data_IF_232853752724
#
_entry.id   IF_232853752724
#
_cell.length_a   1.000
_cell.length_b   1.000
_cell.length_c   1.000
_cell.angle_alpha   90.00
_cell.angle_beta   90.00
_cell.angle_gamma   90.00
#
_symmetry.space_group_name_H-M   'P 1'
#
loop_
_entity.id
_entity.type
_entity.pdbx_description
1 polymer ?
#
# COMPACT_ATOMS: atom_id res chain seq x y z
N UNK A 1 -6.02 7.73 0.82
CA UNK A 1 -5.17 6.86 0.20
C UNK A 1 -6.76 5.44 -0.21
N UNK A 2 -6.11 5.50 -1.89
CA UNK A 2 -7.12 4.23 -2.48
C UNK A 2 -5.99 3.13 -2.27
N UNK A 3 -6.88 1.98 -2.60
CA UNK A 3 -6.11 0.83 -2.74
C UNK A 3 -6.83 0.18 -3.97
N UNK A 4 -5.88 -0.70 -4.92
CA UNK A 4 -6.74 -1.60 -6.18
C UNK A 4 -6.01 -3.00 -5.96
N UNK A 5 -7.10 -3.92 -6.18
CA UNK A 5 -6.24 -5.38 -6.24
C UNK A 5 -6.59 -5.58 -7.29
N UNK A 6 -5.54 -6.32 -8.04
CA UNK A 6 -5.94 -7.16 -9.27
C UNK A 6 -5.45 -8.80 -9.17
N UNK A 7 -5.83 -9.77 -9.84
CA UNK A 7 -6.08 -11.15 -9.26
C UNK A 7 -5.70 -11.59 -8.08
N UNK A 8 -6.71 -10.86 -7.11
CA UNK A 8 -6.68 -10.87 -5.30
C UNK A 8 -6.99 -12.29 -5.38
N UNK A 9 -6.54 -13.23 -4.73
CA UNK A 9 -6.83 -14.69 -4.59
C UNK A 9 -8.37 -14.63 -2.88
N UNK A 10 -9.31 -14.72 -3.17
CA UNK A 10 -10.13 -14.79 -2.22
C UNK A 10 -10.83 -16.32 -2.15
N UNK A 11 -11.41 -16.68 -1.35
CA UNK A 11 -12.91 -17.94 -1.50
C UNK A 11 -14.28 -17.59 -1.57
N UNK A 12 -15.00 -18.20 -2.42
CA UNK A 12 -16.45 -17.39 -2.14
C UNK A 12 -17.04 -18.66 -1.74
N UNK A 13 -18.41 -18.50 -0.49
CA UNK A 13 -19.09 -19.80 0.09
C UNK A 13 -20.12 -19.83 -1.38
N UNK A 14 -19.90 -21.05 -1.14
CA UNK A 14 -20.84 -21.77 -2.83
C UNK A 14 -22.64 -21.63 -2.22
N UNK A 15 -23.50 -21.79 -1.08
CA UNK A 15 -24.10 -21.45 -0.42
C UNK A 15 -24.68 -20.22 -0.46
N UNK A 16 -23.83 -19.07 0.01
CA UNK A 16 -24.31 -17.65 0.08
C UNK A 16 -23.60 -16.45 -0.58
N UNK A 17 -22.71 -17.19 -1.37
CA UNK A 17 -21.99 -16.01 -2.24
C UNK A 17 -21.06 -15.30 -1.58
N UNK A 18 -21.01 -15.28 -0.09
CA UNK A 18 -20.08 -14.73 0.68
C UNK A 18 -18.54 -15.11 0.68
N UNK A 19 -18.10 -13.53 0.73
CA UNK A 19 -16.69 -13.78 -0.26
C UNK A 19 -15.32 -13.78 1.34
N UNK A 20 -14.92 -14.37 1.28
CA UNK A 20 -13.80 -14.99 2.38
C UNK A 20 -12.27 -14.77 2.28
N UNK A 21 -11.31 -14.61 2.71
CA UNK A 21 -9.79 -14.52 2.79
C UNK A 21 -9.44 -16.36 2.60
N UNK A 22 -8.49 -15.98 2.10
CA UNK A 22 -7.77 -17.35 1.38
C UNK A 22 -7.78 -18.45 2.90
N UNK A 23 -7.15 -17.50 4.30
CA UNK A 23 -6.90 -18.11 5.66
C UNK A 23 -6.55 -16.94 6.62
N UNK A 24 -6.75 -17.38 7.56
CA UNK A 24 -6.82 -16.22 8.62
C UNK A 24 -5.72 -15.19 8.61
N UNK A 25 -4.53 -15.73 8.13
CA UNK A 25 -2.92 -14.79 7.97
C UNK A 25 -2.71 -14.28 7.07
N UNK A 26 -3.70 -14.83 5.99
CA UNK A 26 -3.43 -13.76 4.74
C UNK A 26 -3.60 -12.43 4.81
N UNK A 27 -4.36 -11.71 5.30
CA UNK A 27 -4.32 -10.03 5.39
C UNK A 27 -2.85 -9.91 5.75
N UNK A 28 -2.22 -10.11 6.58
CA UNK A 28 -0.54 -9.94 7.23
C UNK A 28 0.20 -10.11 6.57
N UNK A 29 0.15 -11.41 5.36
CA UNK A 29 0.58 -11.56 4.21
C UNK A 29 0.81 -11.34 3.16
N UNK A 30 -0.12 -10.64 3.03
CA UNK A 30 -0.37 -9.01 2.26
C UNK A 30 0.13 -7.47 2.72
N UNK A 31 -0.21 -7.38 3.80
CA UNK A 31 0.32 -6.07 4.43
C UNK A 31 2.01 -6.03 4.69
N UNK A 32 2.53 -6.40 5.03
CA UNK A 32 3.86 -6.67 5.44
C UNK A 32 4.87 -6.24 4.59
N UNK A 33 4.36 -7.30 2.79
CA UNK A 33 4.91 -6.81 1.85
C UNK A 33 4.77 -5.43 1.31
N UNK A 34 3.91 -5.14 1.34
CA UNK A 34 3.14 -3.69 0.95
C UNK A 34 4.32 -2.63 1.57
N UNK A 35 3.98 -3.00 2.91
CA UNK A 35 4.42 -1.63 3.65
C UNK A 35 5.75 -1.51 3.60
N UNK A 36 7.02 -3.00 3.51
CA UNK A 36 7.84 -3.32 3.13
C UNK A 36 8.36 -2.43 1.74
N UNK A 37 7.65 -2.04 0.60
CA UNK A 37 7.56 -1.98 -0.59
C UNK A 37 7.43 -0.38 -0.92
N UNK A 38 7.00 0.48 0.30
CA UNK A 38 6.90 1.37 0.12
C UNK A 38 7.98 2.87 0.55
N UNK A 39 8.78 3.48 0.11
CA UNK A 39 9.84 4.30 0.50
C UNK A 39 8.78 5.46 1.41
N UNK A 40 9.23 5.74 2.27
CA UNK A 40 9.04 6.73 3.42
C UNK A 40 9.64 8.03 3.50
N UNK A 41 9.17 9.18 3.61
CA UNK A 41 9.87 10.23 4.02
C UNK A 41 9.94 10.05 5.71
N UNK A 42 11.38 10.58 5.92
CA UNK A 42 10.92 10.68 7.69
C UNK A 42 10.72 11.99 8.24
N UNK A 43 10.38 12.35 9.02
CA UNK A 43 9.95 13.01 9.52
C UNK A 43 10.99 13.53 10.81
N UNK A 44 11.75 14.29 11.22
CA UNK A 44 12.55 14.70 12.30
C UNK A 44 12.16 16.14 13.11
N UNK A 45 12.52 16.92 13.93
CA UNK A 45 12.23 17.36 15.12
C UNK A 45 10.25 18.05 15.13
N UNK A 46 10.80 18.21 16.72
CA UNK A 46 9.38 18.50 17.88
C UNK A 46 8.65 19.35 17.27
N UNK A 47 8.95 21.05 16.85
CA UNK A 47 9.08 22.26 16.24
C UNK A 47 8.44 22.20 14.95
N UNK A 48 9.28 22.10 13.83
CA UNK A 48 9.30 21.94 12.75
C UNK A 48 9.34 20.75 11.80
N UNK A 49 8.14 19.84 12.06
CA UNK A 49 8.65 18.80 10.96
C UNK A 49 9.77 19.05 9.70
N UNK A 50 10.91 18.44 9.57
CA UNK A 50 11.85 18.49 8.56
C UNK A 50 11.30 16.97 8.10
N UNK A 51 11.13 16.97 6.61
CA UNK A 51 10.96 16.05 6.35
C UNK A 51 12.49 15.62 5.58
N UNK A 52 12.66 14.15 5.17
CA UNK A 52 14.02 14.12 4.73
C UNK A 52 13.75 12.58 4.39
N UNK A 53 14.28 12.44 2.92
CA UNK A 53 14.57 11.19 2.13
C UNK A 53 15.32 9.94 2.83
N UNK A 54 14.31 9.09 2.75
CA UNK A 54 14.90 7.72 3.33
C UNK A 54 16.02 6.80 2.66
N UNK A 55 16.40 7.45 1.21
CA UNK A 55 17.16 7.02 -0.02
C UNK A 55 18.71 7.48 0.33
N UNK A 56 18.75 9.18 0.63
CA UNK A 56 19.58 9.80 0.13
C UNK A 56 19.99 11.07 2.01
N UNK A 57 18.73 11.16 2.33
CA UNK A 57 18.61 11.66 3.44
C UNK A 57 18.70 13.47 3.15
N UNK A 58 18.43 13.65 1.67
CA UNK A 58 17.94 15.16 0.98
C UNK A 58 16.82 15.92 1.38
N UNK A 59 16.48 16.75 1.42
CA UNK A 59 15.56 17.63 2.00
C UNK A 59 14.67 17.06 0.83
N UNK A 60 12.90 16.69 1.71
CA UNK A 60 11.52 17.07 1.20
C UNK A 60 11.03 17.83 1.43
N UNK A 61 10.21 18.53 0.22
CA UNK A 61 9.61 19.67 0.64
C UNK A 61 7.86 19.41 0.41
N UNK A 62 6.95 19.01 1.01
CA UNK A 62 5.60 18.34 1.31
C UNK A 62 4.59 19.04 0.30
N UNK A 63 5.36 20.59 -0.06
CA UNK A 63 4.32 21.91 -1.10
C UNK A 63 4.35 21.06 -2.33
N UNK A 64 5.36 19.95 -2.71
CA UNK A 64 5.46 19.21 -4.17
C UNK A 64 4.69 18.34 -3.71
N UNK A 65 3.59 17.52 -3.25
CA UNK A 65 3.37 16.30 -2.79
C UNK A 65 1.71 15.80 -4.01
N UNK A 66 1.73 15.62 -4.36
CA UNK A 66 0.97 14.65 -5.01
C UNK A 66 0.74 13.38 -4.83
N UNK A 67 -0.88 12.95 -5.28
CA UNK A 67 -0.93 11.39 -5.30
C UNK A 67 -0.18 10.76 -6.58
N UNK A 68 0.73 9.57 -6.20
CA UNK A 68 1.69 8.64 -6.82
C UNK A 68 0.94 7.35 -6.95
N UNK A 69 0.68 6.99 -8.04
CA UNK A 69 0.00 4.83 -7.80
C UNK A 69 2.00 3.98 -7.58
N UNK A 70 1.91 3.47 -6.67
CA UNK A 70 2.74 2.44 -6.35
C UNK A 70 2.16 0.76 -6.66
N UNK A 71 2.72 0.13 -7.97
CA UNK A 71 2.40 -1.12 -8.83
C UNK A 71 3.68 -2.30 -7.58
N UNK A 72 2.70 -2.78 -6.47
CA UNK A 72 3.61 -3.76 -5.50
C UNK A 72 2.94 -5.23 -6.57
N UNK A 73 3.68 -5.97 -6.96
CA UNK A 73 3.80 -7.45 -7.53
C UNK A 73 3.77 -7.95 -6.09
N UNK A 74 2.71 -8.95 -5.82
CA UNK A 74 2.94 -10.04 -4.47
C UNK A 74 3.00 -11.39 -4.91
N UNK A 75 3.85 -11.87 -4.62
CA UNK A 75 4.42 -13.41 -4.71
C UNK A 75 4.55 -13.80 -3.42
N UNK A 76 3.23 -14.56 -3.05
CA UNK A 76 2.91 -15.10 -1.60
C UNK A 76 3.49 -16.72 -1.81
N UNK A 77 4.34 -17.37 -1.15
CA UNK A 77 4.93 -18.77 -1.14
C UNK A 77 3.70 -19.75 -1.66
N UNK A 78 3.79 -20.49 -2.93
CA UNK A 78 2.68 -21.17 -2.89
C UNK A 78 1.04 -20.33 -3.44
N UNK A 79 0.82 -19.42 -3.79
CA UNK A 79 -0.17 -18.74 -4.21
C UNK A 79 0.55 -18.10 -5.73
N UNK A 80 -1.26 -18.05 -6.18
CA UNK A 80 -1.21 -17.06 -7.75
C UNK A 80 -0.40 -15.93 -7.47
N UNK A 81 -0.27 -15.40 -8.16
CA UNK A 81 0.78 -13.85 -8.43
C UNK A 81 -0.23 -13.20 -8.65
N UNK A 82 -0.41 -11.54 -7.69
CA UNK A 82 -1.06 -11.18 -7.76
C UNK A 82 -0.43 -9.73 -7.73
N UNK A 83 -1.82 -8.59 -7.78
CA UNK A 83 -0.63 -6.71 -7.55
C UNK A 83 -1.95 -6.51 -7.03
N UNK A 84 -0.85 -5.47 -6.27
CA UNK A 84 -2.07 -4.27 -5.54
C UNK A 84 -1.31 -2.83 -5.98
N UNK A 85 -2.17 -1.95 -6.21
CA UNK A 85 -1.53 -0.62 -6.53
C UNK A 85 -2.37 0.30 -5.66
N UNK A 86 -1.48 0.63 -5.05
CA UNK A 86 -1.87 1.69 -3.55
C UNK A 86 -1.90 3.45 -4.60
N UNK A 87 -2.55 4.00 -4.44
CA UNK A 87 -2.31 5.46 -4.69
C UNK A 87 -2.11 6.44 -3.54
N UNK A 88 -1.26 7.16 -2.92
CA UNK A 88 -1.27 7.89 -1.95
C UNK A 88 -0.03 9.18 -2.41
N UNK A 89 -0.25 10.05 -0.90
CA UNK A 89 0.48 11.26 -1.16
C UNK A 89 1.79 11.13 -1.19
N UNK A 90 2.44 11.47 -1.95
CA UNK A 90 4.16 11.11 -2.10
C UNK A 90 4.90 12.90 -2.98
N UNK A 91 6.10 12.57 -2.58
CA UNK A 91 6.87 13.63 -3.07
C UNK A 91 8.11 13.19 -3.87
N UNK A 92 8.43 13.26 -5.09
CA UNK A 92 10.04 13.09 -5.50
C UNK A 92 11.03 13.95 -5.01
N UNK A 93 12.10 13.23 -4.94
CA UNK A 93 12.85 13.64 -3.50
C UNK A 93 14.15 14.78 -4.73
N UNK A 94 14.11 16.05 -4.76
CA UNK A 94 15.17 16.47 -5.54
C UNK A 94 16.43 16.37 -5.78
N UNK A 95 16.78 15.62 -4.72
CA UNK A 95 18.46 15.61 -4.38
C UNK A 95 18.70 14.12 -5.23
N UNK A 96 17.69 13.27 -5.12
CA UNK A 96 18.00 11.66 -5.59
C UNK A 96 17.12 11.11 -6.57
N UNK A 97 15.85 12.05 -6.69
CA UNK A 97 14.52 11.77 -7.77
C UNK A 97 14.14 10.71 -7.39
N UNK A 98 13.96 9.78 -5.78
CA UNK A 98 13.06 8.87 -5.82
C UNK A 98 12.08 9.20 -5.25
N UNK A 99 10.78 8.53 -5.30
CA UNK A 99 9.29 9.54 -4.48
C UNK A 99 9.59 8.77 -3.07
N UNK A 100 9.08 9.20 -2.34
CA UNK A 100 9.24 8.97 -1.09
C UNK A 100 7.52 9.70 -0.56
N UNK A 101 6.91 8.79 -0.06
CA UNK A 101 5.53 8.95 0.84
C UNK A 101 5.71 9.82 2.28
N UNK A 102 4.93 10.73 2.13
CA UNK A 102 4.72 11.62 3.11
C UNK A 102 3.73 11.57 4.18
N UNK A 103 3.04 10.37 3.89
CA UNK A 103 2.32 10.23 4.93
C UNK A 103 3.14 9.64 6.44
N UNK A 104 2.68 10.39 7.55
CA UNK A 104 3.36 9.54 8.84
C UNK A 104 3.66 8.41 9.21
N UNK A 105 4.95 7.92 9.42
CA UNK A 105 4.98 6.31 9.39
C UNK A 105 3.86 5.64 10.26
N UNK A 106 3.62 5.81 11.53
CA UNK A 106 2.84 5.18 12.32
C UNK A 106 1.27 5.57 12.00
N UNK A 107 1.01 6.25 11.05
CA UNK A 107 -0.47 6.04 10.54
C UNK A 107 -0.67 5.46 9.49
N UNK A 108 0.59 4.71 8.50
CA UNK A 108 0.26 4.32 7.37
C UNK A 108 0.01 2.92 6.88
N UNK A 109 0.77 1.94 7.69
CA UNK A 109 -0.12 0.82 7.90
C UNK A 109 -1.21 0.66 8.28
N UNK A 110 -2.08 1.29 8.94
CA UNK A 110 -3.34 1.42 9.41
C UNK A 110 -4.34 2.27 8.32
N UNK A 111 -3.77 3.13 7.85
CA UNK A 111 -4.45 3.29 6.43
C UNK A 111 -4.43 2.65 5.13
N UNK A 112 -2.96 1.43 4.88
CA UNK A 112 -2.72 0.81 4.23
C UNK A 112 -3.69 -0.18 4.39
N UNK A 113 -4.29 -0.73 5.43
CA UNK A 113 -5.08 -1.72 5.94
C UNK A 113 -6.39 -1.63 5.67
N UNK A 114 -6.80 -0.35 5.61
CA UNK A 114 -8.22 0.22 5.44
C UNK A 114 -8.54 0.27 3.99
N UNK A 115 -7.38 0.84 3.47
CA UNK A 115 -7.69 1.03 1.60
C UNK A 115 -7.65 -0.47 1.31
N UNK A 116 -6.74 -1.42 2.01
CA UNK A 116 -6.95 -2.76 1.32
C UNK A 116 -8.61 -3.44 2.10
N UNK A 117 -8.61 -3.65 2.83
CA UNK A 117 -10.30 -3.60 3.35
C UNK A 117 -11.08 -3.05 2.40
N UNK A 118 -11.31 -1.84 2.22
CA UNK A 118 -12.46 -0.98 0.92
C UNK A 118 -12.26 -1.50 -0.50
N UNK A 119 -10.71 -2.33 -0.82
CA UNK A 119 -10.63 -2.79 -2.02
C UNK A 119 -11.03 -4.06 -2.19
N UNK A 120 -10.67 -5.29 -1.07
CA UNK A 120 -11.59 -6.08 -1.11
C UNK A 120 -13.04 -6.33 -1.13
N UNK A 121 -13.79 -5.41 -0.35
CA UNK A 121 -15.16 -4.92 -0.15
C UNK A 121 -15.72 -4.54 -1.07
N UNK A 122 -14.77 -3.89 -2.19
CA UNK A 122 -15.25 -3.31 -3.46
C UNK A 122 -15.09 -3.99 -4.78
N UNK A 123 -13.90 -5.05 -4.35
CA UNK A 123 -13.56 -6.04 -5.56
C UNK A 123 -15.15 -6.70 -6.19
N UNK A 124 -15.69 -6.44 -6.99
CA UNK A 124 -16.76 -7.90 -7.30
C UNK A 124 -16.47 -9.06 -7.62
N UNK A 125 -17.56 -10.29 -7.61
CA UNK A 125 -17.05 -11.57 -7.69
C UNK A 125 -15.98 -11.64 -8.92
N UNK A 126 -14.77 -12.18 -8.95
CA UNK A 126 -14.12 -12.96 -10.07
C UNK A 126 -15.18 -13.29 -10.64
N UNK A 127 -15.42 -13.60 -11.92
CA UNK A 127 -15.45 -14.53 -12.92
C UNK A 127 -14.61 -15.45 -13.39
N UNK A 128 -15.13 -16.47 -12.59
CA UNK A 128 -14.34 -17.51 -13.35
C UNK A 128 -15.07 -17.80 -14.81
N UNK A 129 -14.22 -17.68 -15.62
CA UNK A 129 -14.73 -18.46 -17.53
C UNK A 129 -14.61 -19.66 -16.92
#
# INVERSE_FOLDING_TARGET
MTATLFDFPYVVCSQCGSKAMVHAEFPAEVLFPLTEAIPYASARGLRTKQWSCSGCRGPIDPINERNETFSVPLDLKGRYPFRAELTMPAVRCVACGRIQVTANDRSTESDIADALIGAFDSSGPYNRW
#
